data_IF_448114749267
#
_entry.id   IF_448114749267
#
_cell.length_a   1.000
_cell.length_b   1.000
_cell.length_c   1.000
_cell.angle_alpha   90.00
_cell.angle_beta   90.00
_cell.angle_gamma   90.00
#
_symmetry.space_group_name_H-M   'P 1'
#
loop_
_entity.id
_entity.type
_entity.pdbx_description
1 polymer ?
#
# COMPACT_ATOMS: atom_id res chain seq x y z
N UNK A 1 8.33 -40.44 13.75
CA UNK A 1 8.03 -41.16 15.42
C UNK A 1 9.24 -40.47 16.22
N UNK A 2 10.84 -40.18 16.00
CA UNK A 2 11.68 -40.01 16.20
C UNK A 2 12.03 -38.34 16.81
N UNK A 3 11.08 -37.30 16.15
CA UNK A 3 10.72 -36.29 16.20
C UNK A 3 9.97 -35.42 17.23
N UNK A 4 9.29 -36.64 17.72
CA UNK A 4 8.56 -35.60 18.82
C UNK A 4 9.42 -36.56 20.39
N UNK A 5 10.02 -37.08 20.29
CA UNK A 5 10.62 -37.94 21.76
C UNK A 5 12.21 -36.62 21.44
N UNK A 6 12.56 -36.21 20.48
CA UNK A 6 13.13 -35.12 20.44
C UNK A 6 12.76 -33.75 21.28
N UNK A 7 12.18 -32.89 20.13
CA UNK A 7 11.10 -32.11 21.20
C UNK A 7 10.56 -32.47 22.56
N UNK A 8 10.36 -33.40 23.42
CA UNK A 8 10.12 -33.26 24.79
C UNK A 8 11.50 -33.49 25.36
N UNK A 9 12.36 -33.88 25.43
CA UNK A 9 13.15 -33.90 26.25
C UNK A 9 13.77 -32.21 26.40
N UNK A 10 13.71 -31.41 24.97
CA UNK A 10 14.29 -30.06 24.96
C UNK A 10 13.23 -28.82 26.01
N UNK A 11 12.08 -29.49 25.77
CA UNK A 11 11.23 -28.67 26.60
C UNK A 11 11.73 -28.62 28.51
N UNK A 12 11.82 -29.90 28.88
CA UNK A 12 12.50 -30.42 30.04
C UNK A 12 13.95 -30.22 30.18
N UNK A 13 14.58 -29.57 29.45
CA UNK A 13 16.34 -29.13 29.93
C UNK A 13 16.09 -26.88 30.17
N UNK A 14 14.80 -26.34 28.68
CA UNK A 14 14.72 -25.41 29.48
C UNK A 14 14.40 -24.91 31.27
N UNK A 15 13.11 -25.44 31.45
CA UNK A 15 12.86 -25.48 32.34
C UNK A 15 14.17 -25.33 33.68
N UNK A 16 14.94 -26.15 33.66
CA UNK A 16 15.79 -26.03 35.26
C UNK A 16 17.02 -25.24 34.86
N UNK A 17 17.24 -24.57 33.55
CA UNK A 17 18.37 -23.37 33.31
C UNK A 17 17.45 -22.48 33.88
N UNK A 18 16.45 -21.86 33.60
CA UNK A 18 15.37 -20.37 34.29
C UNK A 18 15.97 -20.52 35.48
N UNK A 19 16.00 -21.35 36.12
CA UNK A 19 16.47 -21.43 37.83
C UNK A 19 17.53 -21.14 38.39
N UNK A 20 18.81 -21.38 37.31
CA UNK A 20 19.98 -20.84 37.32
C UNK A 20 20.59 -19.19 37.08
N UNK A 21 19.46 -18.95 35.98
CA UNK A 21 20.02 -17.15 35.23
C UNK A 21 19.19 -16.67 36.96
N UNK A 22 18.25 -16.30 37.31
CA UNK A 22 17.71 -15.56 38.23
C UNK A 22 19.13 -15.25 39.70
N UNK A 23 20.01 -16.14 39.83
CA UNK A 23 21.06 -16.14 40.69
C UNK A 23 21.91 -15.49 40.20
N UNK A 24 22.20 -15.46 38.78
CA UNK A 24 23.74 -14.43 38.52
C UNK A 24 22.79 -13.14 38.01
N UNK A 25 21.85 -12.95 37.97
CA UNK A 25 21.58 -11.62 37.43
C UNK A 25 21.72 -10.58 38.48
N UNK A 26 22.16 -10.87 39.45
CA UNK A 26 22.58 -9.92 41.24
C UNK A 26 24.24 -9.46 40.96
N UNK A 27 24.76 -10.44 40.05
CA UNK A 27 26.48 -10.01 40.27
C UNK A 27 27.19 -9.31 39.01
N UNK A 28 26.33 -8.81 38.17
CA UNK A 28 27.05 -8.04 36.99
C UNK A 28 26.48 -7.19 36.59
N UNK A 29 25.74 -5.77 37.75
CA UNK A 29 25.21 -5.05 37.41
C UNK A 29 26.29 -3.76 37.60
N UNK A 30 27.61 -4.15 37.57
CA UNK A 30 28.33 -2.74 38.22
C UNK A 30 28.72 -2.14 37.14
N UNK A 31 29.24 -2.81 35.91
CA UNK A 31 30.15 -1.85 35.06
C UNK A 31 29.91 -2.41 34.08
N UNK A 32 29.33 -1.56 33.14
CA UNK A 32 29.56 -1.43 31.33
C UNK A 32 28.47 -0.84 30.51
N UNK A 33 27.09 -0.80 31.08
CA UNK A 33 26.20 0.11 30.12
C UNK A 33 25.18 0.82 30.95
N UNK A 34 25.38 2.26 30.49
CA UNK A 34 24.59 4.00 30.90
C UNK A 34 23.31 3.17 30.22
N UNK A 35 22.21 3.56 30.94
CA UNK A 35 21.15 3.66 30.47
C UNK A 35 21.02 4.18 29.25
N UNK A 36 21.07 3.44 27.71
CA UNK A 36 20.18 3.68 26.10
C UNK A 36 18.63 4.31 26.79
N UNK A 37 18.63 5.54 26.17
CA UNK A 37 17.47 6.82 26.81
C UNK A 37 16.24 5.98 26.23
N UNK A 38 14.99 6.58 26.75
CA UNK A 38 13.86 5.78 26.52
C UNK A 38 13.40 5.89 25.13
N UNK A 39 13.56 6.98 24.60
CA UNK A 39 13.81 7.38 23.28
C UNK A 39 14.25 6.41 22.15
N UNK A 40 15.28 6.09 22.40
CA UNK A 40 15.77 4.81 21.79
C UNK A 40 15.23 3.16 21.71
N UNK A 41 14.68 2.57 22.88
CA UNK A 41 13.54 1.86 22.98
C UNK A 41 12.09 1.78 22.41
N UNK A 42 11.76 3.26 22.38
CA UNK A 42 10.62 3.88 21.49
C UNK A 42 11.05 3.70 20.47
N UNK A 43 12.18 3.62 19.36
CA UNK A 43 12.22 4.01 18.13
C UNK A 43 12.91 2.54 17.83
N UNK A 44 13.05 1.41 18.57
CA UNK A 44 13.29 0.09 18.15
C UNK A 44 11.93 -0.09 18.44
N UNK A 45 11.05 0.20 19.14
CA UNK A 45 9.46 -0.70 19.12
C UNK A 45 8.72 -0.14 18.12
N UNK A 46 9.57 0.83 17.63
CA UNK A 46 8.52 1.71 16.23
C UNK A 46 9.03 0.81 14.88
N UNK A 47 10.24 0.85 15.24
CA UNK A 47 11.24 -0.27 13.86
C UNK A 47 10.55 -1.53 13.87
N UNK A 48 10.17 -2.04 15.22
CA UNK A 48 9.62 -3.24 15.53
C UNK A 48 8.16 -3.42 14.75
N UNK A 49 7.25 -2.26 15.01
CA UNK A 49 6.02 -2.18 14.80
C UNK A 49 6.04 -1.97 13.28
N UNK A 50 6.59 -1.45 12.42
CA UNK A 50 7.16 -1.04 10.80
C UNK A 50 7.21 -2.43 10.76
N UNK A 51 8.02 -3.13 11.15
CA UNK A 51 8.36 -4.11 10.71
C UNK A 51 6.95 -5.17 10.89
N UNK A 52 6.73 -5.17 11.43
CA UNK A 52 4.98 -5.89 11.95
C UNK A 52 3.63 -5.59 11.52
N UNK A 53 3.93 -4.46 10.87
CA UNK A 53 2.31 -4.03 10.81
C UNK A 53 2.49 -4.26 8.62
N UNK A 54 3.09 -4.65 8.27
CA UNK A 54 2.64 -5.36 7.21
C UNK A 54 2.97 -6.89 7.45
N UNK A 55 2.69 -7.56 8.97
CA UNK A 55 3.02 -8.52 9.09
C UNK A 55 1.47 -8.96 9.69
N UNK A 56 1.20 -7.49 10.49
CA UNK A 56 -0.31 -8.15 11.30
C UNK A 56 -1.17 -8.16 10.50
N UNK A 57 -1.32 -7.16 9.60
CA UNK A 57 -2.33 -7.46 8.38
C UNK A 57 -2.46 -8.81 7.33
N UNK A 58 -1.38 -9.64 8.07
CA UNK A 58 -1.22 -11.24 7.41
C UNK A 58 -2.19 -11.53 8.10
N UNK A 59 -3.18 -11.64 9.37
CA UNK A 59 -3.63 -12.47 9.90
C UNK A 59 -5.58 -11.95 8.80
N UNK A 60 -5.85 -10.75 8.22
CA UNK A 60 -6.45 -10.88 7.26
C UNK A 60 -6.57 -11.40 5.98
N UNK A 61 -5.23 -12.05 5.66
CA UNK A 61 -4.44 -12.73 4.48
C UNK A 61 -4.69 -14.17 4.66
N UNK A 62 -4.43 -14.96 5.85
CA UNK A 62 -4.62 -16.20 6.30
C UNK A 62 -6.14 -17.03 6.18
N UNK A 63 -7.18 -16.10 5.62
CA UNK A 63 -8.07 -17.21 4.65
C UNK A 63 -8.62 -17.80 3.78
N UNK A 64 -7.00 -17.43 2.99
CA UNK A 64 -6.87 -18.32 1.18
C UNK A 64 -5.95 -18.80 1.14
N UNK A 65 -6.12 -20.97 1.13
CA UNK A 65 -5.30 -21.73 0.45
C UNK A 65 -4.93 -20.93 -0.91
N UNK A 66 -5.02 -19.80 -1.22
CA UNK A 66 -4.64 -18.92 -2.60
C UNK A 66 -3.69 -17.88 -2.93
N UNK A 67 -2.82 -17.58 -1.38
CA UNK A 67 -2.39 -16.56 -1.47
C UNK A 67 -1.18 -16.37 -2.09
N UNK A 68 -0.38 -17.48 -2.84
CA UNK A 68 0.78 -18.07 -3.81
C UNK A 68 0.33 -17.57 -5.21
N UNK A 69 -0.99 -18.11 -5.08
CA UNK A 69 -1.46 -17.52 -6.56
C UNK A 69 -2.16 -16.15 -6.93
N UNK A 70 -2.11 -15.27 -6.01
CA UNK A 70 -2.42 -13.79 -5.73
C UNK A 70 -1.43 -13.09 -7.14
N UNK A 71 -2.22 -11.85 -7.77
CA UNK A 71 -1.19 -11.58 -8.34
C UNK A 71 -0.72 -10.08 -7.40
N UNK A 72 0.44 -10.20 -7.70
CA UNK A 72 2.02 -8.91 -7.54
C UNK A 72 2.11 -8.03 -8.42
N UNK A 73 1.30 -6.93 -8.37
CA UNK A 73 1.30 -5.89 -9.10
C UNK A 73 2.38 -4.87 -8.37
N UNK A 74 2.88 -4.89 -7.64
CA UNK A 74 4.17 -4.09 -6.11
C UNK A 74 4.79 -3.63 -7.70
N UNK A 75 5.70 -4.09 -8.32
CA UNK A 75 6.77 -3.99 -9.46
C UNK A 75 6.75 -4.00 -11.12
N UNK A 76 5.75 -3.52 -11.24
CA UNK A 76 5.30 -3.75 -12.85
C UNK A 76 5.75 -2.48 -13.49
N UNK A 77 5.74 -1.22 -12.62
CA UNK A 77 6.43 0.07 -13.11
C UNK A 77 7.89 -0.28 -13.14
N UNK A 78 8.39 0.53 -14.21
CA UNK A 78 10.11 0.47 -14.51
C UNK A 78 10.25 1.51 -13.05
N UNK A 79 10.23 2.41 -12.76
CA UNK A 79 10.32 3.35 -11.64
C UNK A 79 10.27 2.91 -9.99
N UNK A 80 9.19 1.88 -10.22
CA UNK A 80 9.18 1.35 -8.77
C UNK A 80 10.39 0.10 -8.72
N UNK A 81 10.89 -0.59 -9.75
CA UNK A 81 12.05 -1.37 -9.94
C UNK A 81 13.51 -0.49 -9.80
N UNK A 82 13.56 1.30 -10.35
CA UNK A 82 14.35 1.69 -9.88
C UNK A 82 14.67 1.87 -8.42
N UNK A 83 13.74 2.37 -8.18
CA UNK A 83 13.75 2.90 -6.36
C UNK A 83 14.05 1.50 -5.35
N UNK A 84 13.72 0.16 -5.69
CA UNK A 84 13.89 -0.52 -5.67
C UNK A 84 15.50 -0.99 -5.84
N UNK A 85 16.11 -0.99 -6.88
CA UNK A 85 17.57 -0.63 -6.99
C UNK A 85 18.53 0.05 -6.57
N UNK A 86 17.99 1.47 -6.69
CA UNK A 86 18.60 2.34 -5.73
C UNK A 86 19.09 1.99 -3.91
N UNK A 87 17.76 1.98 -3.69
CA UNK A 87 17.41 1.80 -2.26
C UNK A 87 18.32 0.51 -1.66
N UNK A 88 18.64 -0.65 -2.51
CA UNK A 88 18.97 -1.50 -2.57
C UNK A 88 20.81 -1.50 -2.37
N UNK A 89 21.22 -0.99 -3.29
CA UNK A 89 22.64 -0.21 -4.01
C UNK A 89 23.04 0.62 -2.27
N UNK A 90 22.59 1.74 -2.54
CA UNK A 90 22.81 2.67 -1.36
C UNK A 90 22.66 1.94 0.05
N UNK A 91 21.75 1.45 0.52
CA UNK A 91 21.67 0.45 1.70
C UNK A 91 22.55 -0.68 1.81
N UNK A 92 23.42 -1.15 1.01
CA UNK A 92 24.37 -2.54 0.41
C UNK A 92 25.66 -1.29 1.15
N UNK A 93 25.78 -0.09 0.17
CA UNK A 93 26.80 0.35 0.41
C UNK A 93 26.86 1.29 1.91
N UNK A 94 25.99 1.83 2.49
CA UNK A 94 25.91 2.70 3.78
C UNK A 94 26.22 1.18 5.08
N UNK A 95 25.26 0.23 4.30
CA UNK A 95 25.74 -0.80 5.49
C UNK A 95 27.16 -1.55 5.54
N UNK A 96 27.77 -1.73 4.87
CA UNK A 96 28.92 -2.22 4.28
C UNK A 96 30.17 -1.27 5.21
N UNK A 97 30.03 -0.40 4.43
CA UNK A 97 30.85 0.81 5.13
C UNK A 97 31.04 1.16 6.58
N UNK A 98 29.53 0.77 7.37
CA UNK A 98 29.13 1.53 8.62
C UNK A 98 29.60 0.52 9.44
N UNK A 99 28.63 -0.98 8.98
CA UNK A 99 29.16 -1.71 9.96
C UNK A 99 30.42 -2.70 9.93
N UNK A 100 30.93 -2.79 8.18
CA UNK A 100 31.68 -4.07 7.69
C UNK A 100 31.55 -5.15 8.39
N UNK A 101 30.38 -5.65 8.01
CA UNK A 101 30.08 -7.26 8.44
C UNK A 101 30.61 -8.23 8.03
N UNK A 102 31.11 -9.15 9.03
CA UNK A 102 31.88 -10.79 8.88
C UNK A 102 33.83 -10.00 8.59
N UNK A 103 33.72 -9.12 8.91
CA UNK A 103 35.58 -8.20 9.51
C UNK A 103 35.87 -7.94 7.85
N UNK A 104 34.98 -7.89 6.46
CA UNK A 104 35.58 -7.75 5.56
C UNK A 104 36.12 -6.35 5.60
N UNK A 105 37.16 -5.97 6.43
CA UNK A 105 37.69 -4.65 6.31
C UNK A 105 39.27 -5.05 6.34
N UNK A 106 39.34 -6.46 6.89
CA UNK A 106 40.98 -7.71 6.99
C UNK A 106 40.89 -8.28 5.98
N UNK A 107 40.66 -8.49 5.02
CA UNK A 107 40.45 -8.99 4.02
C UNK A 107 41.86 -8.79 3.11
N UNK A 108 41.95 -7.64 3.19
CA UNK A 108 43.16 -6.70 2.43
C UNK A 108 43.62 -5.77 3.33
N UNK A 109 45.15 -5.64 3.40
CA UNK A 109 45.69 -4.65 4.46
C UNK A 109 45.57 -3.18 4.16
N UNK A 110 44.42 -2.81 3.56
CA UNK A 110 44.28 -1.36 2.87
C UNK A 110 43.00 -0.68 3.85
N UNK A 111 43.74 1.01 4.03
CA UNK A 111 43.17 1.76 5.10
C UNK A 111 42.29 3.37 4.27
N UNK A 112 41.72 4.08 4.87
CA UNK A 112 40.84 5.06 4.49
C UNK A 112 40.36 5.02 2.83
N UNK A 113 40.12 5.95 2.13
CA UNK A 113 39.76 5.79 0.93
C UNK A 113 39.77 4.59 -0.03
N UNK A 114 41.00 3.89 -0.28
CA UNK A 114 40.51 2.50 -0.80
C UNK A 114 39.75 1.92 -0.03
N UNK A 115 39.08 1.16 1.35
CA UNK A 115 38.97 0.76 1.89
C UNK A 115 37.41 1.49 1.67
N UNK A 116 37.22 2.09 1.92
CA UNK A 116 35.90 2.50 0.96
C UNK A 116 35.31 2.37 0.11
N UNK A 117 36.02 2.73 -1.29
CA UNK A 117 36.34 2.47 -2.33
C UNK A 117 35.74 0.98 -3.05
N UNK A 118 36.82 -0.19 -2.39
CA UNK A 118 36.33 -1.44 -2.42
C UNK A 118 35.32 -2.28 -1.69
N UNK A 119 35.00 -1.58 -0.64
CA UNK A 119 34.02 -2.02 0.41
C UNK A 119 31.99 -1.26 -0.08
N UNK A 120 32.32 -0.04 -0.86
CA UNK A 120 31.04 0.69 -1.27
C UNK A 120 31.14 -0.42 -3.11
N UNK A 121 32.19 -1.20 -3.29
CA UNK A 121 32.26 -2.21 -4.87
C UNK A 121 31.25 -3.13 -4.72
N UNK A 122 31.49 -3.95 -3.49
CA UNK A 122 30.69 -4.89 -3.43
C UNK A 122 29.25 -4.57 -3.30
N UNK A 123 28.81 -3.47 -2.70
CA UNK A 123 27.16 -2.63 -3.31
C UNK A 123 27.32 -2.34 -4.47
N UNK A 124 27.61 -1.64 -4.98
CA UNK A 124 27.66 -1.65 -6.92
C UNK A 124 27.74 -2.79 -7.45
N UNK A 125 28.40 -3.97 -7.27
CA UNK A 125 28.18 -4.96 -8.59
C UNK A 125 27.15 -5.72 -7.60
N UNK A 126 26.21 -5.86 -6.58
CA UNK A 126 25.19 -5.92 -6.01
C UNK A 126 23.91 -5.35 -6.46
N UNK A 127 23.97 -3.75 -6.82
CA UNK A 127 22.93 -3.32 -7.46
C UNK A 127 23.09 -3.21 -8.80
N UNK A 128 23.98 -3.57 -9.69
CA UNK A 128 24.19 -3.68 -11.21
C UNK A 128 23.56 -5.22 -11.09
N UNK A 129 23.52 -5.89 -10.67
CA UNK A 129 23.61 -7.50 -10.92
C UNK A 129 21.94 -7.20 -10.56
N UNK A 130 21.47 -7.32 -9.77
CA UNK A 130 19.67 -6.68 -9.79
C UNK A 130 19.25 -6.06 -10.55
N UNK A 131 20.07 -4.68 -11.26
CA UNK A 131 19.69 -4.03 -11.98
C UNK A 131 19.24 -4.93 -13.68
N UNK A 132 20.28 -5.50 -13.88
CA UNK A 132 20.23 -6.47 -15.08
C UNK A 132 19.21 -7.45 -15.40
N UNK A 133 19.44 -7.80 -13.79
CA UNK A 133 18.18 -8.57 -13.37
C UNK A 133 16.76 -8.27 -13.84
N UNK A 134 16.12 -7.10 -13.03
CA UNK A 134 14.81 -6.57 -13.12
C UNK A 134 14.53 -5.63 -14.08
N UNK A 135 15.28 -4.93 -14.91
CA UNK A 135 15.26 -4.25 -15.95
C UNK A 135 15.44 -5.12 -16.76
N UNK A 136 16.16 -5.58 -17.80
CA UNK A 136 16.03 -6.29 -18.53
C UNK A 136 16.03 -8.51 -19.01
N UNK A 137 16.70 -8.64 -17.92
CA UNK A 137 16.05 -10.47 -17.63
C UNK A 137 14.84 -10.90 -17.65
N UNK A 138 14.58 -9.92 -16.36
CA UNK A 138 12.99 -10.39 -16.03
C UNK A 138 11.83 -10.17 -16.90
N UNK A 139 11.88 -9.06 -17.66
CA UNK A 139 10.93 -8.61 -18.86
C UNK A 139 11.16 -9.18 -19.38
N UNK A 140 12.09 -10.06 -20.11
CA UNK A 140 12.04 -10.85 -21.69
C UNK A 140 11.64 -12.61 -20.95
N UNK A 141 12.09 -12.87 -19.92
CA UNK A 141 11.50 -14.36 -19.49
C UNK A 141 10.03 -14.43 -19.15
N UNK A 142 9.37 -13.59 -18.56
CA UNK A 142 8.52 -13.31 -18.12
C UNK A 142 7.16 -11.95 -18.19
N UNK A 143 7.00 -12.11 -19.40
CA UNK A 143 6.06 -11.36 -20.39
C UNK A 143 4.81 -11.13 -19.85
N UNK A 144 4.24 -12.00 -19.18
CA UNK A 144 2.91 -12.33 -18.80
C UNK A 144 2.48 -13.18 -17.58
N UNK A 145 3.16 -13.48 -16.81
CA UNK A 145 3.06 -13.77 -15.36
C UNK A 145 3.52 -13.25 -14.02
N UNK A 146 2.25 -12.66 -13.37
CA UNK A 146 2.51 -11.66 -11.90
C UNK A 146 2.41 -12.36 -10.66
N UNK A 147 2.16 -13.78 -10.88
CA UNK A 147 2.00 -14.57 -10.02
C UNK A 147 3.09 -14.47 -8.16
N UNK A 148 2.75 -14.47 -7.23
CA UNK A 148 3.49 -14.20 -5.84
C UNK A 148 4.64 -15.38 -6.21
N UNK A 149 4.40 -16.63 -6.37
CA UNK A 149 5.29 -17.66 -6.54
C UNK A 149 6.35 -17.20 -7.21
N UNK A 150 6.28 -16.68 -8.73
CA UNK A 150 7.05 -16.02 -9.86
C UNK A 150 8.02 -15.20 -9.18
N UNK A 151 7.34 -14.02 -8.65
CA UNK A 151 8.22 -13.46 -7.77
C UNK A 151 8.81 -13.91 -6.72
N UNK A 152 8.62 -14.82 -5.71
CA UNK A 152 9.23 -15.55 -4.95
C UNK A 152 10.88 -16.35 -5.24
N UNK A 153 10.20 -17.22 -6.45
CA UNK A 153 11.40 -17.73 -6.94
C UNK A 153 12.38 -16.74 -7.77
N UNK A 154 11.75 -16.03 -8.32
CA UNK A 154 12.88 -14.41 -9.00
C UNK A 154 13.75 -14.60 -8.40
N UNK A 155 13.24 -13.99 -7.24
CA UNK A 155 13.78 -13.05 -5.65
C UNK A 155 15.12 -14.52 -5.22
N UNK A 156 14.44 -15.55 -4.76
CA UNK A 156 15.77 -16.59 -4.72
C UNK A 156 16.33 -16.90 -6.03
N UNK A 157 16.60 -17.28 -7.16
CA UNK A 157 17.20 -16.99 -8.30
C UNK A 157 18.00 -15.74 -8.20
N UNK A 158 17.66 -14.82 -7.85
CA UNK A 158 17.98 -13.44 -8.06
C UNK A 158 19.59 -13.89 -6.98
N UNK A 159 19.20 -14.28 -5.77
CA UNK A 159 20.08 -14.56 -4.56
C UNK A 159 20.94 -15.38 -4.90
N UNK A 160 20.87 -16.74 -5.49
CA UNK A 160 21.81 -17.31 -6.18
C UNK A 160 22.63 -17.21 -7.15
N UNK A 161 22.07 -16.19 -8.01
CA UNK A 161 23.22 -15.58 -9.13
C UNK A 161 23.99 -14.67 -8.28
N UNK A 162 23.70 -13.66 -7.18
CA UNK A 162 24.55 -13.16 -6.55
C UNK A 162 25.65 -13.56 -5.74
N UNK A 163 24.97 -14.53 -5.42
CA UNK A 163 26.25 -15.46 -4.67
C UNK A 163 26.89 -16.15 -5.30
N UNK A 164 26.47 -16.56 -6.31
CA UNK A 164 27.66 -17.24 -7.17
C UNK A 164 28.59 -16.60 -8.19
N UNK A 165 28.06 -14.99 -8.42
CA UNK A 165 29.04 -13.65 -9.05
C UNK A 165 29.81 -13.17 -7.45
N UNK A 166 29.99 -13.42 -6.26
CA UNK A 166 30.56 -12.83 -5.05
C UNK A 166 31.23 -14.66 -5.10
N UNK A 167 31.07 -15.66 -5.16
CA UNK A 167 32.13 -16.89 -4.98
C UNK A 167 33.25 -16.70 -6.25
N UNK A 168 33.07 -16.50 -7.38
CA UNK A 168 33.38 -16.09 -8.94
C UNK A 168 34.30 -15.30 -8.58
N UNK A 169 34.37 -13.89 -7.74
CA UNK A 169 35.29 -12.59 -7.51
C UNK A 169 35.92 -12.55 -6.35
N UNK A 170 35.78 -13.48 -5.29
CA UNK A 170 36.01 -13.77 -4.12
C UNK A 170 36.16 -14.90 -3.29
N UNK A 171 35.69 -16.23 -3.90
CA UNK A 171 36.06 -17.10 -3.22
C UNK A 171 37.59 -17.61 -3.35
N UNK A 172 37.86 -18.48 -2.07
CA UNK A 172 39.20 -19.34 -2.20
C UNK A 172 39.38 -20.79 -2.96
N UNK A 173 39.88 -20.36 -4.14
CA UNK A 173 40.12 -21.44 -5.46
C UNK A 173 41.24 -22.58 -4.96
N UNK A 174 41.72 -22.58 -3.62
CA UNK A 174 41.92 -23.52 -2.71
C UNK A 174 41.01 -24.80 -2.22
N UNK A 175 40.20 -24.17 -1.76
CA UNK A 175 39.08 -24.80 -0.38
C UNK A 175 37.89 -25.85 -1.14
N UNK A 176 36.96 -26.39 -0.62
CA UNK A 176 35.75 -27.00 -1.31
C UNK A 176 34.60 -26.13 -2.13
N UNK A 177 34.44 -26.13 -3.28
CA UNK A 177 33.60 -25.01 -4.05
C UNK A 177 31.94 -25.09 -3.03
N UNK A 178 31.38 -26.03 -2.57
CA UNK A 178 30.59 -25.97 -2.04
C UNK A 178 30.62 -25.27 -0.64
N UNK A 179 31.28 -25.20 0.30
CA UNK A 179 31.72 -24.76 1.37
C UNK A 179 31.62 -23.07 1.56
N UNK A 180 32.30 -21.99 -0.20
CA UNK A 180 32.89 -21.25 0.21
C UNK A 180 31.76 -20.56 -0.58
N UNK A 181 30.91 -21.47 -1.35
CA UNK A 181 29.34 -20.97 -2.51
C UNK A 181 28.68 -21.05 -1.12
N UNK A 182 28.53 -22.05 0.02
CA UNK A 182 27.59 -21.82 1.10
C UNK A 182 27.91 -20.82 1.87
N UNK A 183 28.83 -20.22 2.31
CA UNK A 183 29.18 -19.08 3.08
C UNK A 183 29.04 -17.71 2.23
N UNK A 184 29.42 -17.42 1.09
CA UNK A 184 29.04 -17.24 -0.15
C UNK A 184 27.44 -16.73 -0.27
N UNK A 185 26.39 -17.66 -0.30
CA UNK A 185 25.06 -17.47 0.13
C UNK A 185 24.43 -17.09 1.20
N UNK A 186 25.14 -17.62 2.26
CA UNK A 186 24.43 -17.25 3.52
C UNK A 186 24.65 -15.60 3.48
N UNK A 187 25.60 -14.97 3.13
CA UNK A 187 26.16 -13.76 3.41
C UNK A 187 25.07 -12.77 2.42
N UNK A 188 25.14 -13.02 1.17
CA UNK A 188 24.44 -12.32 0.29
C UNK A 188 22.76 -12.43 0.68
N UNK A 189 22.24 -13.78 1.07
CA UNK A 189 20.96 -13.57 1.70
C UNK A 189 20.43 -12.62 3.15
N UNK A 190 21.38 -12.54 3.61
CA UNK A 190 21.11 -11.48 4.84
C UNK A 190 21.73 -10.23 4.20
N UNK A 191 22.21 -9.90 3.37
CA UNK A 191 22.49 -8.21 3.34
C UNK A 191 22.02 -8.48 2.15
N UNK A 192 21.11 -8.85 1.52
CA UNK A 192 19.79 -9.02 0.48
C UNK A 192 18.32 -8.50 0.95
N UNK A 193 18.40 -9.64 1.58
CA UNK A 193 16.62 -9.35 2.41
C UNK A 193 16.18 -8.78 2.95
N UNK A 194 16.99 -7.98 3.92
CA UNK A 194 16.95 -6.52 5.19
C UNK A 194 16.58 -5.61 3.84
N UNK A 195 17.61 -4.82 2.52
CA UNK A 195 16.82 -3.75 2.19
C UNK A 195 15.94 -4.09 1.30
N UNK A 196 15.89 -4.92 0.35
CA UNK A 196 14.98 -5.80 -0.56
C UNK A 196 13.48 -5.41 0.21
N UNK A 197 13.58 -5.96 0.87
CA UNK A 197 11.79 -5.88 2.01
C UNK A 197 11.53 -4.63 2.64
N UNK A 198 12.61 -4.06 3.13
CA UNK A 198 12.22 -2.33 3.30
C UNK A 198 11.42 -1.76 1.56
N UNK A 199 12.31 -1.73 1.34
CA UNK A 199 12.11 -0.93 -0.74
C UNK A 199 10.89 -1.60 -0.93
N UNK A 200 10.29 -2.85 -0.61
CA UNK A 200 9.23 -3.48 -1.09
C UNK A 200 7.68 -2.85 0.19
N UNK A 201 8.02 -2.32 1.39
CA UNK A 201 7.62 -1.75 2.54
C UNK A 201 7.08 -0.50 1.67
N UNK A 202 8.31 0.32 1.54
CA UNK A 202 8.52 1.40 0.92
C UNK A 202 7.23 1.74 0.07
N UNK A 203 7.70 1.22 -1.09
CA UNK A 203 6.47 0.97 -2.27
C UNK A 203 5.41 0.79 -2.27
N UNK A 204 4.97 -0.23 -1.50
CA UNK A 204 3.49 0.00 -0.74
C UNK A 204 3.05 0.98 -0.06
N UNK A 205 3.82 1.36 1.29
CA UNK A 205 2.94 2.66 1.60
C UNK A 205 3.02 3.92 0.90
N UNK A 206 3.89 4.08 -0.10
CA UNK A 206 3.74 4.75 -1.10
C UNK A 206 2.29 4.72 -2.21
N UNK A 207 2.09 3.22 -2.78
CA UNK A 207 0.89 3.49 -3.32
C UNK A 207 -0.31 3.41 -3.06
N UNK A 208 -0.36 3.04 -1.58
CA UNK A 208 -1.75 2.90 -0.64
C UNK A 208 -1.71 4.51 -0.50
N UNK A 209 -1.00 5.52 0.28
CA UNK A 209 -1.07 6.92 -0.48
C UNK A 209 -1.78 7.63 -1.56
N UNK A 210 -1.27 6.91 -2.61
CA UNK A 210 -1.53 7.49 -3.83
C UNK A 210 -2.88 6.96 -3.99
N UNK A 211 -3.58 5.90 -3.64
CA UNK A 211 -5.30 5.56 -3.79
C UNK A 211 -5.77 5.79 -2.65
N UNK A 212 -5.26 6.47 -1.67
CA UNK A 212 -6.28 7.31 -0.57
C UNK A 212 -6.50 8.83 -1.14
N UNK A 213 -4.82 9.45 -1.86
CA UNK A 213 -5.41 10.59 -2.34
C UNK A 213 -6.18 10.95 -3.63
N UNK A 214 -5.96 9.56 -4.51
CA UNK A 214 -6.97 9.64 -5.84
C UNK A 214 -8.43 9.36 -5.31
N UNK A 215 -8.97 8.93 -4.06
CA UNK A 215 -10.31 8.74 -3.75
C UNK A 215 -10.60 10.20 -2.71
N UNK A 216 -9.48 11.06 -2.40
CA UNK A 216 -9.84 12.39 -1.76
C UNK A 216 -10.06 13.26 -2.72
N UNK A 217 -9.66 13.05 -4.23
CA UNK A 217 -10.26 14.39 -5.28
C UNK A 217 -11.67 13.91 -5.12
N UNK A 218 -12.88 14.90 -4.83
CA UNK A 218 -13.95 14.81 -5.36
C UNK A 218 -14.14 14.29 -6.96
N UNK A 219 -15.10 13.61 -6.96
CA UNK A 219 -15.59 13.47 -7.98
C UNK A 219 -15.42 14.41 -9.20
N UNK A 220 -14.95 14.48 -10.10
CA UNK A 220 -14.92 16.41 -10.14
C UNK A 220 -16.36 16.22 -11.66
N UNK A 221 -17.72 16.18 -10.75
CA UNK A 221 -18.37 15.82 -11.81
C UNK A 221 -18.27 17.53 -12.52
N UNK A 222 -18.40 17.34 -14.28
CA UNK A 222 -18.43 18.75 -15.21
C UNK A 222 -19.56 19.35 -14.74
N UNK A 223 -18.62 20.76 -14.39
CA UNK A 223 -19.44 21.93 -14.06
C UNK A 223 -20.17 22.63 -15.58
N UNK A 224 -20.69 21.98 -16.50
CA UNK A 224 -21.32 21.83 -17.59
C UNK A 224 -22.98 22.98 -17.67
N UNK A 225 -23.18 23.62 -18.93
CA UNK A 225 -24.96 24.05 -18.80
C UNK A 225 -25.37 22.92 -19.23
N UNK A 226 -26.32 22.17 -18.68
CA UNK A 226 -27.09 21.17 -18.78
C UNK A 226 -28.21 21.61 -19.79
N UNK A 227 -28.97 21.58 -21.05
CA UNK A 227 -29.98 21.67 -21.18
C UNK A 227 -31.09 20.34 -21.39
N UNK A 228 -31.82 20.53 -20.40
CA UNK A 228 -32.67 19.49 -19.94
C UNK A 228 -34.20 19.41 -21.43
N UNK A 229 -34.54 18.58 -21.38
CA UNK A 229 -35.15 17.73 -22.64
C UNK A 229 -36.50 17.72 -22.15
N UNK A 230 -37.78 17.97 -22.57
CA UNK A 230 -39.04 17.60 -22.95
C UNK A 230 -39.21 16.31 -23.19
N UNK A 231 -40.28 15.23 -22.56
CA UNK A 231 -40.22 13.91 -23.31
C UNK A 231 -40.52 13.82 -24.72
N UNK A 232 -40.40 14.85 -26.01
CA UNK A 232 -40.81 15.41 -27.10
C UNK A 232 -39.09 15.28 -27.33
N UNK A 233 -37.94 15.45 -26.44
CA UNK A 233 -36.69 15.74 -27.12
C UNK A 233 -36.05 17.38 -27.20
N UNK A 234 -37.51 18.64 -26.77
CA UNK A 234 -36.95 19.55 -27.13
C UNK A 234 -36.42 20.54 -25.83
N UNK A 235 -35.30 21.09 -26.38
CA UNK A 235 -34.83 21.76 -24.96
C UNK A 235 -36.13 22.95 -24.41
N UNK A 236 -36.31 22.63 -23.16
CA UNK A 236 -37.01 23.31 -22.49
C UNK A 236 -36.27 24.61 -21.51
N UNK A 237 -35.41 24.13 -20.94
CA UNK A 237 -34.64 24.69 -19.84
C UNK A 237 -33.18 24.36 -19.82
N UNK A 238 -31.93 25.43 -19.76
CA UNK A 238 -30.77 25.28 -19.66
C UNK A 238 -30.42 25.82 -18.59
N UNK A 239 -29.74 25.13 -17.33
CA UNK A 239 -28.99 25.45 -15.79
C UNK A 239 -27.72 25.14 -16.10
N UNK A 240 -26.76 25.33 -15.63
CA UNK A 240 -25.14 25.07 -15.23
C UNK A 240 -25.64 24.26 -13.79
N UNK A 241 -25.00 22.71 -13.96
CA UNK A 241 -25.17 21.54 -13.21
C UNK A 241 -24.80 21.70 -11.60
N UNK A 242 -24.30 23.03 -11.18
CA UNK A 242 -23.77 23.32 -10.03
C UNK A 242 -25.46 24.06 -9.54
N UNK A 243 -26.08 25.02 -10.10
CA UNK A 243 -27.47 25.18 -10.28
C UNK A 243 -28.22 24.60 -9.36
N UNK A 244 -28.31 23.58 -9.69
CA UNK A 244 -29.50 22.04 -9.74
C UNK A 244 -29.68 21.94 -8.48
N UNK A 245 -30.19 22.18 -7.47
CA UNK A 245 -30.39 21.50 -6.43
C UNK A 245 -30.69 20.13 -6.24
N UNK A 246 -32.17 19.64 -6.50
CA UNK A 246 -32.74 18.61 -6.48
C UNK A 246 -34.03 18.55 -8.04
N UNK A 247 -34.94 16.94 -7.56
CA UNK A 247 -35.61 17.35 -8.99
C UNK A 247 -36.63 16.17 -8.17
N UNK A 248 -37.70 16.68 -8.14
CA UNK A 248 -38.91 16.18 -7.27
C UNK A 248 -39.82 15.44 -8.77
N UNK A 249 -40.59 14.43 -8.40
CA UNK A 249 -41.41 13.88 -9.67
C UNK A 249 -43.14 14.50 -8.62
N UNK A 250 -43.51 15.24 -9.68
CA UNK A 250 -44.98 15.28 -9.79
C UNK A 250 -46.17 15.14 -10.97
N UNK A 251 -46.44 13.91 -10.16
CA UNK A 251 -47.59 13.15 -11.21
C UNK A 251 -46.94 12.70 -12.71
N UNK A 252 -47.15 13.13 -14.03
CA UNK A 252 -46.13 13.63 -15.10
C UNK A 252 -45.30 14.25 -15.79
N UNK A 253 -44.98 15.32 -14.64
CA UNK A 253 -44.06 16.24 -14.66
C UNK A 253 -42.74 15.75 -13.67
N UNK A 254 -41.54 16.53 -13.83
CA UNK A 254 -40.71 16.99 -12.88
C UNK A 254 -40.07 18.48 -12.64
N UNK A 255 -40.41 18.34 -11.37
CA UNK A 255 -39.73 19.85 -11.09
C UNK A 255 -38.79 19.78 -10.59
N UNK A 256 -38.04 20.70 -11.24
CA UNK A 256 -36.58 20.88 -10.96
C UNK A 256 -36.63 22.16 -9.99
N UNK A 257 -35.90 22.21 -9.61
CA UNK A 257 -35.44 22.94 -7.97
C UNK A 257 -34.30 23.63 -8.54
N UNK A 258 -33.53 24.66 -8.56
CA UNK A 258 -32.24 25.44 -9.22
C UNK A 258 -32.23 26.51 -8.39
N UNK A 259 -31.10 26.76 -8.16
CA UNK A 259 -30.20 28.59 -7.84
C UNK A 259 -30.50 29.35 -9.02
N UNK A 260 -30.86 30.80 -8.71
CA UNK A 260 -30.69 31.55 -9.52
C UNK A 260 -29.96 32.69 -8.58
N UNK A 261 -29.03 33.05 -8.58
CA UNK A 261 -28.33 33.99 -8.02
C UNK A 261 -28.49 33.61 -6.55
N UNK A 262 -29.42 34.36 -6.03
CA UNK A 262 -29.96 33.98 -4.54
C UNK A 262 -31.00 33.81 -3.95
N UNK A 263 -31.77 33.03 -5.27
CA UNK A 263 -33.32 33.25 -4.65
C UNK A 263 -33.31 31.53 -5.52
N UNK A 264 -34.09 30.67 -4.93
CA UNK A 264 -35.01 28.67 -5.47
C UNK A 264 -35.49 29.71 -6.23
N UNK A 265 -35.69 28.68 -7.48
CA UNK A 265 -36.77 29.15 -8.28
C UNK A 265 -37.16 27.38 -8.92
N UNK A 266 -38.29 27.52 -9.05
CA UNK A 266 -39.09 26.19 -9.76
C UNK A 266 -39.20 25.93 -10.93
N UNK A 267 -38.93 24.65 -11.58
CA UNK A 267 -39.53 24.45 -13.15
C UNK A 267 -40.21 23.43 -13.33
N UNK A 268 -41.55 23.05 -14.23
CA UNK A 268 -42.01 21.94 -14.04
C UNK A 268 -41.57 21.74 -15.48
N UNK A 269 -40.87 20.33 -15.78
CA UNK A 269 -40.84 19.80 -17.14
C UNK A 269 -41.44 18.58 -17.22
N UNK A 270 -42.11 18.25 -18.33
CA UNK A 270 -42.72 17.04 -18.86
C UNK A 270 -41.95 15.97 -18.65
N UNK A 271 -41.08 15.33 -18.08
CA UNK A 271 -40.62 14.10 -18.20
C UNK A 271 -40.61 13.24 -17.05
N UNK A 272 -39.90 11.98 -17.39
CA UNK A 272 -40.04 11.07 -16.16
C UNK A 272 -38.48 10.98 -15.16
N UNK A 273 -38.61 11.01 -13.47
CA UNK A 273 -37.25 11.12 -13.27
C UNK A 273 -36.28 9.91 -13.56
N UNK A 274 -36.48 8.76 -14.09
CA UNK A 274 -36.02 7.60 -14.80
C UNK A 274 -35.35 8.57 -16.04
N UNK A 275 -35.78 8.74 -16.87
CA UNK A 275 -35.12 9.49 -18.35
C UNK A 275 -34.63 10.72 -17.88
N UNK A 276 -34.57 11.60 -16.86
CA UNK A 276 -33.95 12.45 -16.37
C UNK A 276 -32.07 12.22 -15.46
N UNK A 277 -32.56 11.25 -14.89
CA UNK A 277 -31.48 10.19 -13.84
C UNK A 277 -30.57 9.88 -15.08
N UNK A 278 -31.34 9.25 -16.24
CA UNK A 278 -29.87 8.88 -17.25
C UNK A 278 -29.17 9.81 -17.88
N UNK A 279 -30.08 10.82 -18.31
CA UNK A 279 -29.17 12.16 -18.98
C UNK A 279 -28.75 13.12 -18.21
N UNK A 280 -28.69 12.58 -16.83
CA UNK A 280 -27.63 13.78 -15.64
C UNK A 280 -26.56 12.38 -14.92
N UNK A 281 -26.73 11.39 -15.85
CA UNK A 281 -25.59 10.25 -14.73
C UNK A 281 -24.30 10.47 -14.76
N UNK A 282 -23.91 11.85 -15.97
CA UNK A 282 -22.39 12.28 -15.85
C UNK A 282 -22.27 13.30 -14.70
N UNK A 283 -23.79 13.85 -14.14
CA UNK A 283 -23.46 15.00 -13.32
C UNK A 283 -23.19 14.79 -11.78
N UNK A 284 -23.21 15.30 -11.28
CA UNK A 284 -23.52 14.98 -9.56
C UNK A 284 -24.38 14.60 -9.14
N UNK A 285 -25.66 14.16 -9.68
CA UNK A 285 -27.21 14.12 -9.59
C UNK A 285 -27.38 13.36 -9.75
N UNK A 286 -27.93 12.50 -8.43
CA UNK A 286 -28.22 11.50 -8.40
C UNK A 286 -29.72 10.96 -7.62
N UNK A 287 -29.80 9.67 -7.67
CA UNK A 287 -31.07 9.39 -7.22
C UNK A 287 -31.36 9.10 -5.80
N UNK A 288 -32.00 10.03 -4.82
CA UNK A 288 -31.78 8.82 -3.89
C UNK A 288 -33.29 8.98 -3.24
N UNK A 289 -34.39 9.02 -4.08
CA UNK A 289 -35.61 7.95 -3.79
C UNK A 289 -36.19 7.95 -4.91
N UNK A 290 -37.82 7.06 -4.98
CA UNK A 290 -38.13 7.17 -6.10
C UNK A 290 -38.43 8.03 -6.64
N UNK A 291 -38.85 9.21 -5.78
CA UNK A 291 -39.85 10.66 -5.89
C UNK A 291 -38.62 11.29 -6.62
N UNK A 292 -37.46 11.68 -5.81
CA UNK A 292 -36.49 12.55 -5.72
C UNK A 292 -34.84 12.22 -6.40
N UNK A 293 -34.17 12.79 -7.12
CA UNK A 293 -33.55 13.20 -7.71
C UNK A 293 -32.39 14.23 -6.89
N UNK A 294 -31.18 14.23 -6.40
CA UNK A 294 -30.69 15.41 -5.79
C UNK A 294 -28.86 15.86 -6.14
N UNK A 295 -28.73 16.69 -6.05
CA UNK A 295 -27.36 17.22 -6.70
C UNK A 295 -26.51 17.01 -5.01
N UNK A 296 -25.02 15.95 -5.23
CA UNK A 296 -24.50 15.67 -4.16
C UNK A 296 -23.96 16.43 -3.85
N UNK A 297 -23.07 17.50 -4.85
CA UNK A 297 -22.32 18.54 -4.17
C UNK A 297 -23.00 19.89 -3.76
N UNK A 298 -24.42 19.66 -3.72
CA UNK A 298 -25.07 20.73 -2.57
C UNK A 298 -25.80 20.25 -1.50
N UNK A 299 -25.61 19.04 -0.90
CA UNK A 299 -25.51 18.54 0.51
C UNK A 299 -24.64 18.97 1.53
N UNK A 300 -25.47 19.75 2.27
CA UNK A 300 -24.36 20.56 3.47
C UNK A 300 -24.45 18.98 4.44
N UNK A 301 -26.00 18.60 4.87
CA UNK A 301 -25.86 18.06 5.84
C UNK A 301 -26.66 16.55 5.45
N UNK A 302 -26.04 15.30 5.91
CA UNK A 302 -26.86 14.35 5.86
C UNK A 302 -27.16 14.00 7.03
N UNK A 303 -28.46 13.08 7.97
CA UNK A 303 -28.92 12.79 8.98
C UNK A 303 -29.64 11.51 8.81
N UNK A 304 -29.10 10.80 10.15
CA UNK A 304 -29.49 9.39 9.73
C UNK A 304 -30.23 9.48 11.31
N UNK A 305 -31.52 9.44 11.21
CA UNK A 305 -32.76 9.28 12.38
C UNK A 305 -33.81 8.25 12.38
N UNK A 306 -33.69 6.91 13.63
CA UNK A 306 -34.80 5.72 13.49
C UNK A 306 -34.49 5.16 11.63
N UNK A 307 -33.41 4.84 11.26
CA UNK A 307 -33.23 3.73 10.25
C UNK A 307 -33.95 4.70 9.16
N UNK A 308 -34.30 6.31 8.69
CA UNK A 308 -34.29 7.12 7.96
C UNK A 308 -33.10 7.86 7.28
N UNK A 309 -33.01 7.98 6.77
CA UNK A 309 -31.72 9.34 5.98
C UNK A 309 -32.21 10.55 5.25
N UNK A 310 -32.31 11.74 5.56
CA UNK A 310 -32.23 12.52 5.01
C UNK A 310 -31.06 13.74 4.73
N UNK A 311 -31.29 14.19 3.12
CA UNK A 311 -30.25 15.19 3.34
C UNK A 311 -30.98 16.85 3.26
N UNK A 312 -30.05 17.38 3.68
CA UNK A 312 -30.31 19.23 3.54
C UNK A 312 -29.45 19.80 3.03
N UNK A 313 -30.12 20.04 1.84
CA UNK A 313 -29.40 21.01 0.92
C UNK A 313 -28.96 22.63 1.12
N UNK A 314 -28.16 23.13 0.29
CA UNK A 314 -27.45 24.33 0.80
C UNK A 314 -28.30 25.44 0.27
N UNK A 315 -28.69 26.26 0.96
CA UNK A 315 -29.84 27.28 0.74
C UNK A 315 -31.67 26.70 0.58
N UNK A 316 -31.72 25.70 0.76
CA UNK A 316 -33.16 25.13 0.68
C UNK A 316 -33.79 24.89 2.33
N UNK A 317 -35.17 25.20 2.52
CA UNK A 317 -36.26 24.50 3.39
C UNK A 317 -36.13 23.11 3.33
N UNK A 318 -36.38 22.71 2.18
CA UNK A 318 -37.16 20.94 2.11
C UNK A 318 -35.91 20.37 2.17
N UNK A 319 -35.95 19.28 3.24
CA UNK A 319 -35.79 17.92 3.40
C UNK A 319 -36.16 16.84 2.34
N UNK A 320 -34.88 16.21 1.75
CA UNK A 320 -35.22 15.14 0.79
C UNK A 320 -34.71 13.86 1.23
N UNK A 321 -35.62 13.22 1.55
CA UNK A 321 -35.50 11.59 1.96
C UNK A 321 -34.81 10.90 0.81
N UNK A 322 -33.97 9.86 1.64
CA UNK A 322 -33.04 9.09 0.68
C UNK A 322 -34.08 7.22 1.53
N UNK A 323 -34.48 6.88 0.00
CA UNK A 323 -34.84 5.74 0.52
C UNK A 323 -33.97 4.70 0.76
N UNK A 324 -34.24 3.17 1.49
CA UNK A 324 -33.36 2.27 2.18
C UNK A 324 -32.86 1.80 1.51
N UNK A 325 -33.44 1.34 -0.34
CA UNK A 325 -32.50 0.80 -1.59
C UNK A 325 -31.38 1.70 -2.14
N UNK A 326 -31.60 3.28 -1.88
CA UNK A 326 -30.41 4.41 -2.26
C UNK A 326 -29.44 4.32 -1.21
N UNK A 327 -29.63 4.25 0.11
CA UNK A 327 -29.12 4.61 1.51
C UNK A 327 -27.59 3.78 1.06
N UNK A 328 -26.90 2.45 0.44
CA UNK A 328 -25.27 2.69 0.58
C UNK A 328 -25.03 3.19 -0.28
N UNK A 329 -25.64 3.97 -1.61
CA UNK A 329 -25.05 5.08 -2.29
C UNK A 329 -24.45 5.95 -1.72
N UNK A 330 -24.95 6.61 -0.65
CA UNK A 330 -25.41 7.81 0.24
C UNK A 330 -24.24 7.58 1.79
N UNK A 331 -24.08 6.66 1.83
CA UNK A 331 -23.27 6.18 3.45
C UNK A 331 -22.06 6.87 3.49
N UNK A 332 -21.22 7.54 2.12
CA UNK A 332 -19.55 8.19 2.51
C UNK A 332 -20.44 9.96 3.20
N UNK A 333 -21.77 10.32 2.52
CA UNK A 333 -21.76 11.33 2.94
C UNK A 333 -22.64 11.54 4.79
N UNK A 334 -22.55 10.07 5.16
CA UNK A 334 -22.68 10.40 6.92
C UNK A 334 -21.59 10.46 7.87
N UNK A 335 -20.60 10.99 7.61
CA UNK A 335 -19.36 11.33 8.42
C UNK A 335 -19.16 12.38 9.41
#
# INVERSE_FOLDING_TARGET
MIAILIAGSIIKSKKKKYKQLTFFNNSIHGKFFSPLTPNFQKNVLVIFRVFTLPLFNFKAMTDKNNLLNSDFNLLNHNWKKLVLISFCTLFSILFINLYTPFRIDQWEADQGLSQFFRLSGFGIIGGVVIGLSQLIIKPILFKREHKVVHFILWTIAEILVLSLVFYGLYGSHGSNFFSEYFISLKYTFLGLLIPYTLALCFIFIFNKQQESQKQAEPDTFINKIISLKDEYGNNRLSLKSSDILFIEAADNYSIIYYRDSDTIKKEMLRNSLKALSEQLKDFAIKRCHRSYLVNVQNVKLAKKASGKVSLHLEGSVSIVPVSRKFTPEFDHLLH
#
